data_IF_210783176540
#
_entry.id   IF_210783176540
#
_cell.length_a   1.000
_cell.length_b   1.000
_cell.length_c   1.000
_cell.angle_alpha   90.00
_cell.angle_beta   90.00
_cell.angle_gamma   90.00
#
_symmetry.space_group_name_H-M   'P 1'
#
loop_
_entity.id
_entity.type
_entity.pdbx_description
1 polymer ?
#
# COMPACT_ATOMS: atom_id res chain seq x y z
N UNK A 1 -1.47 -18.33 13.41
CA UNK A 1 -2.84 -18.15 11.94
C UNK A 1 -2.21 -18.71 11.08
N UNK A 2 -3.28 -19.68 10.19
CA UNK A 2 -3.37 -20.42 9.37
C UNK A 2 -3.06 -20.26 7.83
N UNK A 3 -3.10 -20.63 6.90
CA UNK A 3 -3.53 -20.24 5.68
C UNK A 3 -4.75 -19.45 5.27
N UNK A 4 -5.66 -20.57 5.80
CA UNK A 4 -7.07 -20.09 5.74
C UNK A 4 -7.76 -19.38 6.13
N UNK A 5 -7.39 -19.28 7.57
CA UNK A 5 -7.54 -17.84 8.66
C UNK A 5 -7.21 -16.57 7.72
N UNK A 6 -5.91 -16.49 7.10
CA UNK A 6 -4.99 -15.42 6.64
C UNK A 6 -5.97 -14.69 5.61
N UNK A 7 -6.51 -15.67 4.84
CA UNK A 7 -7.39 -15.81 3.28
C UNK A 7 -8.71 -15.06 3.65
N UNK A 8 -9.21 -15.91 4.62
CA UNK A 8 -10.70 -15.25 5.41
C UNK A 8 -10.53 -13.99 5.82
N UNK A 9 -9.54 -14.09 6.55
CA UNK A 9 -9.45 -12.65 7.09
C UNK A 9 -9.40 -11.14 6.54
N UNK A 10 -8.66 -11.40 5.13
CA UNK A 10 -7.73 -10.16 4.08
C UNK A 10 -9.63 -10.40 3.45
N UNK A 11 -10.04 -11.47 3.14
CA UNK A 11 -11.32 -11.51 2.21
C UNK A 11 -12.53 -10.50 2.79
N UNK A 12 -12.50 -11.09 4.52
CA UNK A 12 -13.80 -10.10 4.77
C UNK A 12 -13.37 -8.42 5.40
N UNK A 13 -12.09 -7.94 4.84
CA UNK A 13 -11.66 -6.83 4.74
C UNK A 13 -11.49 -6.14 3.58
N UNK A 14 -11.37 -6.72 2.44
CA UNK A 14 -11.10 -6.26 1.05
C UNK A 14 -11.97 -4.80 0.85
N UNK A 15 -13.28 -4.77 1.25
CA UNK A 15 -13.89 -3.41 0.83
C UNK A 15 -13.31 -2.15 1.62
N UNK A 16 -12.74 -2.40 2.57
CA UNK A 16 -12.53 -1.63 4.01
C UNK A 16 -10.81 -1.22 3.04
N UNK A 17 -10.33 -2.27 2.41
CA UNK A 17 -8.58 -2.09 1.93
C UNK A 17 -8.87 -1.19 0.68
N UNK A 18 -9.97 -1.42 -0.01
CA UNK A 18 -10.44 -0.36 -1.48
C UNK A 18 -11.06 0.72 -0.87
N UNK A 19 -11.73 0.76 0.12
CA UNK A 19 -11.95 2.47 0.70
C UNK A 19 -11.06 3.46 1.20
N UNK A 20 -9.78 2.61 1.80
CA UNK A 20 -9.05 3.68 2.63
C UNK A 20 -8.09 4.04 1.25
N UNK A 21 -7.71 3.07 0.17
CA UNK A 21 -7.61 4.43 -1.29
C UNK A 21 -8.36 4.64 -2.05
N UNK A 22 -9.80 4.92 -1.46
CA UNK A 22 -10.68 5.75 -2.42
C UNK A 22 -10.98 5.34 -4.09
N UNK A 23 -10.58 3.87 -3.78
CA UNK A 23 -10.67 3.35 -5.52
C UNK A 23 -12.06 2.85 -5.86
N UNK A 24 -12.76 2.70 -6.94
CA UNK A 24 -13.67 2.08 -7.23
C UNK A 24 -13.66 0.52 -7.40
N UNK A 25 -14.37 -0.21 -7.69
CA UNK A 25 -14.56 -1.67 -7.45
C UNK A 25 -13.65 -1.84 -9.06
N UNK A 26 -13.93 -1.18 -10.08
CA UNK A 26 -13.75 -1.70 -11.25
C UNK A 26 -11.74 -1.21 -11.60
N UNK A 27 -11.49 -0.08 -10.98
CA UNK A 27 -9.77 0.51 -10.59
C UNK A 27 -9.48 -0.86 -9.59
N UNK A 28 -9.65 -1.26 -8.46
CA UNK A 28 -9.53 -2.23 -7.85
C UNK A 28 -9.20 -3.71 -8.47
N UNK A 29 -10.13 -4.05 -9.18
CA UNK A 29 -10.55 -5.30 -10.15
C UNK A 29 -9.38 -5.68 -10.99
N UNK A 30 -9.14 -4.02 -11.93
CA UNK A 30 -7.67 -4.24 -12.93
C UNK A 30 -6.77 -4.55 -12.42
N UNK A 31 -6.46 -3.50 -10.86
CA UNK A 31 -5.22 -3.32 -10.34
C UNK A 31 -4.94 -4.80 -10.09
N UNK A 32 -5.71 -6.19 -9.39
CA UNK A 32 -5.87 -7.10 -8.81
C UNK A 32 -5.99 -8.51 -10.27
N UNK A 33 -5.85 -7.71 -10.91
CA UNK A 33 -5.98 -8.27 -12.38
C UNK A 33 -7.31 -9.96 -12.04
N UNK A 34 -7.93 -9.40 -11.69
CA UNK A 34 -9.21 -10.46 -11.37
C UNK A 34 -10.93 -9.85 -11.86
N UNK A 35 -11.70 -10.67 -12.39
CA UNK A 35 -12.53 -9.99 -12.58
C UNK A 35 -13.97 -8.82 -11.53
N UNK A 36 -14.43 -7.98 -12.34
CA UNK A 36 -15.21 -7.54 -11.23
C UNK A 36 -16.51 -8.36 -10.07
N UNK A 37 -16.75 -9.45 -10.82
CA UNK A 37 -18.05 -9.90 -10.30
C UNK A 37 -17.18 -11.04 -9.25
N UNK A 38 -15.71 -10.96 -9.42
CA UNK A 38 -14.86 -11.87 -8.74
C UNK A 38 -14.98 -10.74 -7.37
N UNK A 39 -14.49 -10.06 -7.44
CA UNK A 39 -13.98 -8.57 -6.43
C UNK A 39 -15.64 -8.36 -5.60
N UNK A 40 -16.64 -7.97 -6.08
CA UNK A 40 -18.13 -7.53 -6.07
C UNK A 40 -18.48 -9.16 -4.88
N UNK A 41 -18.03 -10.33 -5.73
CA UNK A 41 -18.86 -11.47 -4.47
C UNK A 41 -17.80 -11.37 -3.49
N UNK A 42 -16.41 -11.45 -3.37
CA UNK A 42 -15.72 -11.10 -2.10
C UNK A 42 -16.33 -9.62 -0.92
N UNK A 43 -16.50 -8.88 -1.62
CA UNK A 43 -17.06 -7.71 -1.00
C UNK A 43 -18.22 -8.27 -0.25
N UNK A 44 -19.14 -9.02 -1.03
CA UNK A 44 -20.20 -9.30 -0.56
C UNK A 44 -20.18 -10.54 0.58
N UNK A 45 -18.83 -11.08 0.85
CA UNK A 45 -19.04 -12.43 1.57
C UNK A 45 -19.51 -13.77 0.91
N UNK A 46 -20.12 -13.57 -0.25
CA UNK A 46 -20.24 -14.92 -0.78
C UNK A 46 -19.44 -15.80 -1.57
N UNK A 47 -18.10 -15.08 -1.39
CA UNK A 47 -16.94 -16.06 -1.98
C UNK A 47 -15.48 -15.29 -1.17
N UNK A 48 -14.47 -16.10 -0.80
CA UNK A 48 -13.32 -15.84 -0.15
C UNK A 48 -12.40 -16.03 -1.52
N UNK A 49 -11.39 -14.75 -1.17
CA UNK A 49 -10.26 -14.98 -2.20
C UNK A 49 -9.11 -16.63 -2.13
N UNK A 50 -8.96 -16.44 -3.28
CA UNK A 50 -7.59 -17.68 -3.43
C UNK A 50 -6.45 -17.23 -2.49
N UNK A 51 -6.03 -17.79 -2.19
CA UNK A 51 -3.94 -17.71 -1.82
C UNK A 51 -3.32 -16.85 -3.11
N UNK A 52 -3.25 -16.90 -4.34
CA UNK A 52 -2.48 -15.99 -5.10
C UNK A 52 -3.69 -14.50 -5.32
N UNK A 53 -4.78 -14.81 -4.88
CA UNK A 53 -5.33 -13.39 -5.07
C UNK A 53 -5.03 -12.32 -3.85
N UNK A 54 -4.70 -13.21 -2.73
CA UNK A 54 -4.49 -12.64 -1.17
C UNK A 54 -2.99 -12.24 -1.39
N UNK A 55 -2.27 -13.02 -1.69
CA UNK A 55 -0.73 -12.22 -2.50
C UNK A 55 -0.65 -11.10 -3.05
N UNK A 56 -1.83 -10.78 -3.65
CA UNK A 56 -1.96 -10.09 -4.93
C UNK A 56 -2.08 -8.57 -3.76
N UNK A 57 -3.68 -9.01 -3.44
CA UNK A 57 -4.32 -7.73 -2.52
C UNK A 57 -2.80 -7.61 -1.48
N UNK A 58 -2.20 -8.21 -0.52
CA UNK A 58 -1.27 -7.82 0.39
C UNK A 58 0.06 -6.95 -0.60
N UNK A 59 0.23 -7.74 -1.91
CA UNK A 59 1.51 -6.47 -2.38
C UNK A 59 1.26 -5.46 -2.89
N UNK A 60 0.21 -5.32 -3.48
CA UNK A 60 -0.41 -4.06 -3.93
C UNK A 60 -0.87 -3.04 -3.06
N UNK A 61 -1.20 -3.23 -1.86
CA UNK A 61 -1.45 -2.30 -1.03
C UNK A 61 -1.04 -2.67 0.57
N UNK A 62 0.35 -2.95 0.47
CA UNK A 62 1.20 -3.21 1.07
C UNK A 62 1.24 -2.21 2.35
N UNK A 63 1.06 -0.70 2.45
CA UNK A 63 0.47 0.13 3.30
C UNK A 63 -1.00 0.29 3.52
N UNK A 64 -1.72 -0.34 3.21
CA UNK A 64 -2.81 -0.08 3.84
C UNK A 64 -3.26 -0.40 5.54
N UNK A 65 -3.57 0.54 6.44
CA UNK A 65 -3.47 0.16 7.77
C UNK A 65 -4.55 -0.63 8.09
N UNK A 66 -5.43 -1.36 7.40
CA UNK A 66 -6.16 -2.38 7.65
C UNK A 66 -5.70 -3.65 7.31
N UNK A 67 -4.84 -3.87 6.08
CA UNK A 67 -4.42 -4.90 5.81
C UNK A 67 -2.78 -4.74 7.38
N UNK A 68 -2.31 -3.87 7.69
CA UNK A 68 -1.37 -4.00 8.66
C UNK A 68 -1.92 -4.33 10.08
N UNK A 69 -3.35 -3.68 10.05
CA UNK A 69 -4.26 -4.74 11.23
C UNK A 69 -4.01 -6.00 11.65
N UNK A 70 -4.14 -6.75 10.32
CA UNK A 70 -5.20 -8.07 10.84
C UNK A 70 -3.71 -8.55 10.23
N UNK A 71 -2.31 -8.15 9.95
CA UNK A 71 -1.04 -8.77 9.92
C UNK A 71 0.09 -8.60 11.56
N UNK A 72 0.22 -7.65 11.80
CA UNK A 72 0.71 -6.71 12.88
C UNK A 72 1.90 -6.10 12.68
N UNK A 73 1.20 -5.85 11.60
CA UNK A 73 2.81 -5.39 10.49
C UNK A 73 2.78 -5.86 9.23
N UNK A 74 4.45 -5.87 8.70
CA UNK A 74 3.73 -6.10 7.09
C UNK A 74 3.51 -7.55 7.01
N UNK A 75 2.96 -7.22 5.39
CA UNK A 75 1.74 -8.54 5.26
C UNK A 75 3.11 -9.41 4.53
N UNK A 76 4.57 -9.29 4.11
CA UNK A 76 5.32 -9.80 3.54
C UNK A 76 5.77 -11.24 4.70
N UNK A 77 5.78 -10.73 5.94
CA UNK A 77 6.54 -11.58 6.83
C UNK A 77 5.18 -12.89 7.01
N UNK A 78 4.60 -12.59 7.19
CA UNK A 78 3.19 -13.37 7.60
C UNK A 78 2.87 -14.33 5.99
N UNK A 79 2.74 -13.39 4.80
CA UNK A 79 3.09 -14.48 3.63
C UNK A 79 4.31 -15.72 3.71
N UNK A 80 5.46 -14.81 4.12
CA UNK A 80 6.63 -16.04 4.00
C UNK A 80 6.72 -17.37 5.10
N UNK A 81 5.76 -16.81 6.28
CA UNK A 81 5.87 -18.05 7.08
C UNK A 81 4.78 -18.91 7.06
N UNK A 82 3.68 -18.39 6.37
CA UNK A 82 2.51 -19.43 5.42
C UNK A 82 3.09 -20.15 4.74
N UNK A 83 3.89 -19.72 3.52
CA UNK A 83 4.26 -20.32 2.32
C UNK A 83 5.14 -21.26 2.48
N UNK A 84 6.15 -21.01 3.70
CA UNK A 84 7.24 -21.84 3.72
C UNK A 84 7.25 -23.01 4.73
N UNK A 85 6.14 -22.85 5.87
CA UNK A 85 5.75 -23.44 6.77
C UNK A 85 6.48 -24.67 7.41
N UNK A 86 6.26 -25.40 5.81
CA UNK A 86 7.19 -26.77 6.17
C UNK A 86 8.40 -27.22 5.54
N UNK A 87 9.28 -25.53 5.24
CA UNK A 87 10.09 -25.88 4.22
C UNK A 87 11.46 -24.74 4.89
N UNK A 88 12.11 -25.43 5.15
CA UNK A 88 13.56 -25.04 5.39
C UNK A 88 14.45 -23.76 3.94
N UNK A 89 13.87 -23.10 3.38
CA UNK A 89 14.34 -22.19 2.68
C UNK A 89 15.22 -21.58 3.42
N UNK A 90 16.55 -22.01 2.59
CA UNK A 90 17.86 -20.23 2.89
C UNK A 90 17.44 -19.57 1.88
N UNK A 91 17.47 -18.51 2.65
CA UNK A 91 17.22 -16.87 1.34
C UNK A 91 18.87 -16.68 0.87
N UNK A 92 19.46 -16.53 -0.12
CA UNK A 92 20.56 -16.57 -0.82
C UNK A 92 20.68 -15.21 -0.07
N UNK A 93 21.99 -15.12 0.22
CA UNK A 93 23.09 -13.89 0.34
C UNK A 93 22.37 -12.72 -0.98
N UNK A 94 21.61 -11.48 -0.83
CA UNK A 94 21.37 -10.96 -2.39
C UNK A 94 22.68 -9.67 -1.49
N UNK A 95 22.93 -8.85 -2.77
CA UNK A 95 23.65 -7.10 -2.24
C UNK A 95 22.55 -6.29 -1.84
N UNK A 96 21.35 -6.76 -1.56
CA UNK A 96 20.47 -5.79 -0.74
C UNK A 96 20.17 -5.07 -1.84
N UNK A 97 19.86 -5.50 -3.09
CA UNK A 97 19.61 -4.42 -4.31
C UNK A 97 20.14 -3.32 -4.74
N UNK A 98 20.98 -2.61 -3.73
CA UNK A 98 21.54 -1.59 -4.11
C UNK A 98 22.53 -1.56 -5.53
N UNK A 99 23.37 -2.35 -6.11
CA UNK A 99 23.72 -2.71 -7.43
C UNK A 99 22.85 -2.33 -8.43
N UNK A 100 21.58 -2.57 -8.12
CA UNK A 100 20.65 -2.60 -9.75
C UNK A 100 20.04 -0.74 -9.50
N UNK A 101 20.14 0.34 -8.50
CA UNK A 101 19.73 1.11 -8.81
C UNK A 101 21.12 2.35 -8.40
N UNK A 102 20.93 3.08 -9.84
CA UNK A 102 21.57 4.48 -9.71
C UNK A 102 21.30 5.83 -9.17
N UNK A 103 21.75 6.55 -8.73
CA UNK A 103 21.33 7.57 -8.25
C UNK A 103 21.25 8.49 -9.43
N UNK A 104 20.11 9.21 -9.45
CA UNK A 104 19.83 10.29 -10.67
C UNK A 104 19.61 11.65 -9.82
N UNK A 105 19.16 11.82 -8.65
CA UNK A 105 19.14 13.05 -8.02
C UNK A 105 18.96 13.06 -6.65
N UNK A 106 19.21 13.85 -5.70
CA UNK A 106 18.97 13.88 -4.20
C UNK A 106 18.49 15.29 -4.10
N UNK A 107 17.54 15.16 -3.34
CA UNK A 107 17.75 17.07 -2.75
C UNK A 107 16.55 17.18 -1.67
N UNK A 108 16.78 17.59 -0.23
CA UNK A 108 16.27 17.22 0.93
C UNK A 108 16.15 15.85 1.40
N UNK A 109 17.53 15.05 1.07
CA UNK A 109 17.15 14.29 1.89
C UNK A 109 16.24 12.84 1.27
N UNK A 110 15.55 13.40 0.07
CA UNK A 110 15.13 12.31 -0.86
C UNK A 110 15.64 11.89 -1.74
N UNK A 111 15.94 10.54 -2.02
CA UNK A 111 16.35 10.37 -3.33
C UNK A 111 15.33 9.85 -4.44
N UNK A 112 16.33 10.20 -5.54
CA UNK A 112 15.82 9.50 -6.76
C UNK A 112 16.74 8.69 -7.23
N UNK A 113 16.12 7.63 -7.57
CA UNK A 113 16.90 6.62 -8.18
C UNK A 113 15.99 5.76 -9.59
N UNK A 114 16.82 5.12 -10.48
CA UNK A 114 16.46 4.82 -11.51
C UNK A 114 16.98 3.02 -11.28
N UNK A 115 16.36 2.15 -11.55
CA UNK A 115 16.82 0.91 -11.94
C UNK A 115 17.37 0.23 -13.29
N UNK A 116 18.85 -0.33 -13.22
CA UNK A 116 19.14 -0.42 -14.13
C UNK A 116 18.84 -1.56 -15.35
N UNK A 117 17.72 -2.21 -15.09
CA UNK A 117 17.41 -3.40 -15.56
C UNK A 117 15.98 -3.22 -16.14
N UNK A 118 15.16 -2.23 -15.46
CA UNK A 118 13.66 -2.52 -15.85
C UNK A 118 13.02 -0.71 -16.38
N UNK A 119 14.29 0.13 -15.62
CA UNK A 119 14.71 1.72 -16.09
C UNK A 119 13.47 2.41 -15.22
N UNK A 120 12.39 1.46 -14.10
CA UNK A 120 12.13 2.41 -13.39
C UNK A 120 12.34 3.33 -12.43
N UNK A 121 11.81 4.38 -12.28
CA UNK A 121 11.81 5.10 -10.64
C UNK A 121 11.86 4.75 -9.49
N UNK A 122 12.10 5.44 -8.51
CA UNK A 122 11.71 5.22 -7.17
C UNK A 122 12.45 6.36 -6.39
N UNK A 123 11.74 7.08 -5.38
CA UNK A 123 12.06 7.94 -4.13
C UNK A 123 12.09 6.95 -2.99
N UNK A 124 13.35 7.13 -2.54
CA UNK A 124 13.60 6.98 -0.94
C UNK A 124 13.66 8.14 -0.18
N UNK A 125 13.46 8.52 0.72
CA UNK A 125 13.26 9.08 2.14
C UNK A 125 14.92 9.46 2.70
N UNK A 126 15.08 9.74 3.54
CA UNK A 126 16.33 9.48 4.13
C UNK A 126 16.65 8.54 5.12
N UNK A 127 15.74 7.38 5.63
CA UNK A 127 15.29 6.08 6.50
C UNK A 127 15.48 5.12 5.12
N UNK A 128 15.76 5.28 4.03
CA UNK A 128 15.34 4.34 2.70
C UNK A 128 14.18 3.62 2.26
N UNK A 129 13.34 4.16 2.90
CA UNK A 129 11.80 3.74 3.18
C UNK A 129 11.44 4.40 1.38
N UNK A 130 10.39 3.56 0.70
CA UNK A 130 9.88 3.82 -0.31
C UNK A 130 9.11 4.71 -0.21
N UNK A 131 8.64 5.77 -0.68
CA UNK A 131 7.89 6.39 -1.10
C UNK A 131 6.93 6.71 -2.20
N UNK A 132 7.53 6.57 -3.76
CA UNK A 132 6.66 6.17 -4.50
C UNK A 132 8.17 5.06 -5.45
N UNK A 133 7.09 4.44 -6.78
CA UNK A 133 7.92 3.77 -7.86
C UNK A 133 6.74 3.95 -8.87
N UNK A 134 7.05 4.25 -10.29
CA UNK A 134 6.71 4.42 -11.25
C UNK A 134 7.30 4.70 -12.76
N UNK A 135 7.07 4.08 -13.88
CA UNK A 135 8.00 3.84 -14.69
C UNK A 135 7.58 5.63 -15.46
N UNK A 136 6.85 6.42 -15.05
CA UNK A 136 7.15 7.75 -14.98
C UNK A 136 7.67 8.87 -14.71
N UNK A 137 8.70 9.36 -14.94
CA UNK A 137 9.90 10.37 -14.28
C UNK A 137 9.34 11.41 -14.05
N UNK A 138 8.26 11.95 -14.84
CA UNK A 138 7.63 12.82 -14.26
C UNK A 138 6.32 13.10 -13.34
N UNK A 139 6.28 11.79 -13.21
CA UNK A 139 5.05 11.88 -11.82
C UNK A 139 5.92 11.76 -10.78
N UNK A 140 7.18 10.79 -10.54
CA UNK A 140 8.06 10.80 -9.45
C UNK A 140 8.70 11.83 -8.77
N UNK A 141 9.13 13.37 -9.86
CA UNK A 141 9.47 14.22 -9.83
C UNK A 141 7.87 15.25 -9.10
N UNK A 142 6.68 15.07 -9.75
CA UNK A 142 6.18 15.94 -9.55
C UNK A 142 5.64 16.20 -7.85
N UNK A 143 5.61 14.30 -7.29
CA UNK A 143 5.31 13.57 -5.84
C UNK A 143 6.37 14.29 -5.17
N UNK A 144 7.60 14.26 -5.49
CA UNK A 144 8.61 14.76 -5.02
C UNK A 144 8.89 16.24 -4.67
N UNK A 145 8.45 17.05 -5.09
CA UNK A 145 8.19 18.59 -5.66
C UNK A 145 6.75 18.64 -4.90
N UNK A 146 6.20 17.44 -4.70
CA UNK A 146 4.64 18.34 -3.61
C UNK A 146 5.18 18.15 -2.28
N UNK A 147 6.26 17.04 -1.84
CA UNK A 147 6.48 16.93 -0.84
C UNK A 147 7.74 17.91 0.06
N UNK A 148 7.32 19.12 -0.63
CA UNK A 148 8.05 20.00 0.38
C UNK A 148 7.29 21.42 0.19
N UNK A 149 5.93 21.02 0.10
CA UNK A 149 5.05 22.55 0.16
C UNK A 149 4.70 22.07 1.54
N UNK A 150 4.14 23.00 2.19
CA UNK A 150 3.23 23.32 3.34
C UNK A 150 1.89 22.41 2.80
N UNK A 151 1.32 21.58 3.57
CA UNK A 151 -0.09 21.35 3.22
C UNK A 151 -0.52 21.98 3.61
N UNK A 152 -1.70 22.96 2.64
CA UNK A 152 -2.73 23.77 3.22
C UNK A 152 -3.33 23.64 4.28
N UNK A 153 -3.56 23.85 5.67
CA UNK A 153 -3.80 23.71 7.05
C UNK A 153 -5.30 23.97 6.33
N UNK A 154 -6.35 23.13 5.73
CA UNK A 154 -7.73 23.54 5.85
C UNK A 154 -8.64 23.83 7.28
N UNK A 155 -8.12 24.79 8.17
CA UNK A 155 -8.87 25.36 9.20
C UNK A 155 -10.07 25.06 8.74
N UNK A 156 -10.71 24.15 9.05
CA UNK A 156 -12.65 23.82 8.64
C UNK A 156 -13.01 25.28 10.54
N UNK A 157 -13.32 26.04 10.03
CA UNK A 157 -14.06 27.13 10.70
C UNK A 157 -15.56 26.61 11.22
N UNK A 158 -15.31 25.49 11.97
CA UNK A 158 -16.29 25.33 12.85
C UNK A 158 -17.10 26.82 13.49
N UNK A 159 -17.74 27.54 12.70
CA UNK A 159 -18.75 28.19 13.58
C UNK A 159 -19.16 27.81 14.42
N UNK A 160 -18.97 28.37 15.69
CA UNK A 160 -19.52 28.29 17.58
C UNK A 160 -21.18 28.95 17.06
N UNK A 161 -21.72 28.56 16.58
CA UNK A 161 -23.15 28.78 17.31
C UNK A 161 -23.13 29.22 18.31
N UNK A 162 -23.51 30.91 18.73
CA UNK A 162 -23.52 30.86 19.85
C UNK A 162 -24.92 30.43 20.68
N UNK A 163 -24.72 29.92 21.69
CA UNK A 163 -25.63 29.27 22.61
C UNK A 163 -26.76 30.61 23.44
N UNK A 164 -27.74 30.89 23.33
CA UNK A 164 -28.65 31.78 23.33
C UNK A 164 -28.61 31.56 25.06
N UNK A 165 -28.72 32.50 26.39
CA UNK A 165 -29.07 32.15 27.52
C UNK A 165 -30.83 32.26 27.46
N UNK A 166 -30.60 30.86 27.72
CA UNK A 166 -32.53 30.77 28.25
C UNK A 166 -32.57 31.91 29.72
N UNK A 167 -33.58 32.53 29.48
CA UNK A 167 -33.82 33.73 30.61
C UNK A 167 -34.95 32.96 31.16
N UNK A 168 -35.32 32.77 32.78
CA UNK A 168 -36.03 32.69 33.64
C UNK A 168 -37.75 32.59 33.31
#
# INVERSE_FOLDING_TARGET
MQREEFIKAVSSKLKLIRTEYGITQEAMSEMLGISKKTLVETEKGRRELSWTEVIAVATVFEKSEVLQGITGGDASDVIHALAFEDRHIRYPLTMGGKVWWRLIDEKNGIRLQQNYVTSHYRLLDKYDCRLISSFDRNEVEEYRDSLGRPIPVIVSSVALIPMEPSMP
#
